data_IF_356832289604
#
_entry.id   IF_356832289604
#
_cell.length_a   1.000
_cell.length_b   1.000
_cell.length_c   1.000
_cell.angle_alpha   90.00
_cell.angle_beta   90.00
_cell.angle_gamma   90.00
#
_symmetry.space_group_name_H-M   'P 1'
#
loop_
_entity.id
_entity.type
_entity.pdbx_description
1 polymer ?
#
# COMPACT_ATOMS: atom_id res chain seq x y z
N UNK A 1 -19.27 -28.93 10.49
CA UNK A 1 -18.63 -27.65 10.78
C UNK A 1 -17.74 -27.35 10.01
N UNK A 2 -17.69 -26.03 9.68
CA UNK A 2 -16.92 -25.19 8.67
C UNK A 2 -15.48 -25.23 8.88
N UNK A 3 -14.56 -25.85 7.96
CA UNK A 3 -12.96 -26.05 8.33
C UNK A 3 -12.96 -24.26 8.16
N UNK A 4 -12.52 -23.14 8.89
CA UNK A 4 -12.20 -21.91 8.87
C UNK A 4 -10.64 -22.74 9.42
N UNK A 5 -9.84 -22.93 8.09
CA UNK A 5 -7.98 -23.48 8.09
C UNK A 5 -7.75 -21.73 8.22
N UNK A 6 -6.89 -21.02 8.78
CA UNK A 6 -5.96 -20.77 9.49
C UNK A 6 -5.07 -19.94 8.32
N UNK A 7 -5.64 -19.08 7.09
CA UNK A 7 -4.86 -18.81 5.78
C UNK A 7 -3.80 -17.99 6.94
N UNK A 8 -2.49 -18.93 6.70
CA UNK A 8 -1.04 -18.48 6.70
C UNK A 8 -0.99 -16.97 6.16
N UNK A 9 -0.73 -15.96 7.27
CA UNK A 9 -1.01 -14.43 6.48
C UNK A 9 0.10 -14.18 5.70
N UNK A 10 0.03 -14.12 4.74
CA UNK A 10 1.55 -14.06 3.71
C UNK A 10 2.24 -12.87 3.88
N UNK A 11 3.20 -12.66 4.26
CA UNK A 11 4.10 -12.13 4.41
C UNK A 11 4.22 -10.55 3.61
N UNK A 12 3.70 -9.91 3.54
CA UNK A 12 3.43 -8.71 2.69
C UNK A 12 4.36 -8.16 2.03
N UNK A 13 4.53 -8.24 0.57
CA UNK A 13 5.88 -7.12 -0.46
C UNK A 13 6.16 -5.53 0.39
N UNK A 14 7.19 -5.04 0.40
CA UNK A 14 7.66 -3.85 0.40
C UNK A 14 6.58 -3.28 -0.20
N UNK A 15 6.30 -3.31 -1.35
CA UNK A 15 4.91 -2.27 -2.10
C UNK A 15 3.87 -2.78 -1.41
N UNK A 16 3.00 -3.57 -1.08
CA UNK A 16 1.90 -3.97 0.02
C UNK A 16 1.99 -3.46 1.12
N UNK A 17 2.99 -3.17 2.23
CA UNK A 17 2.92 -2.50 2.97
C UNK A 17 2.99 -1.06 2.71
N UNK A 18 3.74 -0.66 2.50
CA UNK A 18 3.89 1.03 1.78
C UNK A 18 2.72 1.37 1.18
N UNK A 19 1.82 0.19 0.49
CA UNK A 19 0.15 1.07 -0.07
C UNK A 19 -0.83 1.14 1.48
N UNK A 20 -0.40 -0.10 2.09
CA UNK A 20 -1.62 0.10 3.05
C UNK A 20 -0.72 1.51 3.72
N UNK A 21 0.18 1.43 4.53
CA UNK A 21 0.58 2.86 5.02
C UNK A 21 0.30 4.31 4.18
N UNK A 22 0.37 4.41 3.25
CA UNK A 22 0.21 5.62 1.97
C UNK A 22 -0.91 6.19 1.71
N UNK A 23 -1.88 4.91 1.29
CA UNK A 23 -3.05 5.20 0.36
C UNK A 23 -4.24 5.89 1.89
N UNK A 24 -4.11 5.47 3.26
CA UNK A 24 -4.83 6.23 4.14
C UNK A 24 -4.16 7.88 4.33
N UNK A 25 -2.81 7.74 4.37
CA UNK A 25 -2.32 9.28 4.47
C UNK A 25 -2.70 10.24 3.38
N UNK A 26 -2.36 9.81 1.95
CA UNK A 26 -3.20 10.28 1.04
C UNK A 26 -4.63 10.39 1.06
N UNK A 27 -5.67 9.55 1.58
CA UNK A 27 -6.91 10.02 1.58
C UNK A 27 -7.00 11.18 2.28
N UNK A 28 -6.51 11.29 3.80
CA UNK A 28 -6.71 12.42 4.39
C UNK A 28 -5.62 13.83 4.21
N UNK A 29 -5.21 13.75 3.02
CA UNK A 29 -4.73 14.99 2.72
C UNK A 29 -5.58 15.25 1.58
N UNK A 30 -5.75 14.33 0.24
CA UNK A 30 -6.71 14.79 -0.37
C UNK A 30 -8.32 14.14 -0.82
N UNK A 31 -9.01 14.44 0.72
CA UNK A 31 -10.19 13.64 0.88
C UNK A 31 -11.06 14.35 -0.39
N UNK A 32 -11.07 15.19 -1.46
CA UNK A 32 -11.56 15.59 -2.57
C UNK A 32 -11.48 14.61 -3.69
N UNK A 33 -9.81 13.71 -3.68
CA UNK A 33 -9.48 12.64 -4.81
C UNK A 33 -10.37 11.15 -4.30
N UNK A 34 -10.77 10.34 -5.19
CA UNK A 34 -11.56 8.93 -5.27
C UNK A 34 -10.59 7.97 -4.61
N UNK A 35 -10.90 6.98 -4.23
CA UNK A 35 -9.87 6.04 -4.11
C UNK A 35 -9.05 5.47 -4.91
N UNK A 36 -9.58 5.23 -6.48
CA UNK A 36 -8.80 5.18 -7.55
C UNK A 36 -7.83 5.85 -7.61
N UNK A 37 -7.93 7.24 -7.91
CA UNK A 37 -6.64 8.60 -7.57
C UNK A 37 -5.83 8.39 -6.75
N UNK A 38 -6.18 7.96 -5.18
CA UNK A 38 -5.41 8.21 -4.52
C UNK A 38 -4.28 7.03 -4.13
N UNK A 39 -5.04 5.96 -4.68
CA UNK A 39 -4.36 4.46 -5.30
C UNK A 39 -3.50 4.85 -6.18
N UNK A 40 -3.63 5.23 -7.07
CA UNK A 40 -2.59 5.95 -7.89
C UNK A 40 -1.70 6.55 -8.09
N UNK A 41 -1.82 8.09 -7.01
CA UNK A 41 -1.02 8.77 -6.33
C UNK A 41 0.05 7.93 -5.67
N UNK A 42 -0.63 7.34 -4.36
CA UNK A 42 0.40 6.27 -4.20
C UNK A 42 1.22 5.42 -4.62
N UNK A 43 0.84 4.65 -5.46
CA UNK A 43 1.53 3.99 -7.00
C UNK A 43 2.60 5.03 -7.45
N UNK A 44 2.55 5.75 -8.16
CA UNK A 44 3.35 6.83 -8.56
C UNK A 44 3.92 6.84 -7.55
N UNK A 45 3.92 7.36 -6.07
CA UNK A 45 5.02 7.87 -4.63
C UNK A 45 5.84 6.61 -4.83
N UNK A 46 5.30 5.62 -5.25
CA UNK A 46 6.26 4.27 -4.46
C UNK A 46 7.40 4.17 -5.20
N UNK A 47 7.93 4.83 -6.37
CA UNK A 47 8.86 4.29 -7.35
C UNK A 47 10.17 5.63 -7.09
N UNK A 48 9.54 6.47 -5.85
CA UNK A 48 10.40 7.32 -5.54
C UNK A 48 10.51 6.97 -3.82
N UNK A 49 9.91 6.53 -3.22
CA UNK A 49 10.04 6.03 -1.60
C UNK A 49 11.12 5.45 -1.49
N UNK A 50 11.19 5.72 -0.21
CA UNK A 50 12.82 5.10 0.41
C UNK A 50 12.64 3.56 0.74
N UNK A 51 11.21 3.51 1.05
CA UNK A 51 10.89 2.13 1.36
C UNK A 51 11.11 1.09 0.21
N UNK A 52 11.33 1.87 -0.63
CA UNK A 52 11.48 0.55 -2.11
C UNK A 52 12.50 -0.04 -1.94
N UNK A 53 12.89 -1.32 -2.39
CA UNK A 53 14.42 -1.70 -2.53
C UNK A 53 15.37 -1.16 -3.94
N UNK A 54 14.53 -1.29 -4.33
CA UNK A 54 15.29 -0.68 -5.36
C UNK A 54 15.82 1.09 -5.62
N UNK A 55 15.48 1.70 -4.48
CA UNK A 55 16.44 3.00 -4.31
C UNK A 55 16.91 2.93 -3.30
N UNK A 56 17.79 1.67 -2.34
CA UNK A 56 18.53 1.46 -1.33
C UNK A 56 19.63 1.29 -1.79
N UNK A 57 20.09 1.88 -2.56
CA UNK A 57 21.48 1.84 -2.97
C UNK A 57 22.67 2.60 -2.56
#
# INVERSE_FOLDING_TARGET
MENSELKKKKEKTPYQEYMKNNVPKLKAIHQNLSHKEIFRLSALNWKDAIENPKNQK
#
